data_IF_692266106177
#
_entry.id   IF_692266106177
#
_cell.length_a   1.000
_cell.length_b   1.000
_cell.length_c   1.000
_cell.angle_alpha   90.00
_cell.angle_beta   90.00
_cell.angle_gamma   90.00
#
_symmetry.space_group_name_H-M   'P 1'
#
loop_
_entity.id
_entity.type
_entity.pdbx_description
1 polymer ?
#
# COMPACT_ATOMS: atom_id res chain seq x y z
N UNK A 1 -1.93 1.00 -51.81
CA UNK A 1 -1.62 2.29 -51.02
C UNK A 1 -2.74 2.33 -49.38
N UNK A 2 -4.42 2.18 -49.93
CA UNK A 2 -4.73 2.80 -48.68
C UNK A 2 -5.40 1.61 -47.78
N UNK A 3 -5.12 0.55 -48.06
CA UNK A 3 -5.38 -0.78 -47.36
C UNK A 3 -3.91 -1.26 -46.52
N UNK A 4 -2.83 -1.04 -47.05
CA UNK A 4 -1.44 -0.56 -45.47
C UNK A 4 -1.50 -0.03 -45.04
N UNK A 5 -1.92 1.52 -45.39
CA UNK A 5 -2.20 2.90 -44.43
C UNK A 5 -3.80 2.24 -43.34
N UNK A 6 -4.28 1.44 -43.51
CA UNK A 6 -5.56 0.84 -42.96
C UNK A 6 -4.94 0.15 -41.49
N UNK A 7 -4.26 -0.90 -42.17
CA UNK A 7 -3.53 -1.95 -41.70
C UNK A 7 -2.47 -1.12 -40.72
N UNK A 8 -1.59 -0.45 -41.01
CA UNK A 8 -0.49 0.16 -39.83
C UNK A 8 -1.26 0.98 -39.02
N UNK A 9 -2.41 1.98 -39.43
CA UNK A 9 -3.40 2.79 -38.14
C UNK A 9 -3.95 1.59 -37.06
N UNK A 10 -4.21 0.64 -37.67
CA UNK A 10 -4.70 -0.43 -36.77
C UNK A 10 -3.71 -1.13 -35.95
N UNK A 11 -2.43 -1.31 -36.41
CA UNK A 11 -1.66 -1.48 -35.72
C UNK A 11 -0.63 -0.94 -34.93
N UNK A 12 -1.12 0.51 -35.07
CA UNK A 12 -0.42 1.68 -33.94
C UNK A 12 -1.33 1.69 -32.79
N UNK A 13 -3.04 1.47 -33.35
CA UNK A 13 -3.49 1.64 -32.20
C UNK A 13 -3.27 0.42 -31.02
N UNK A 14 -3.06 -0.52 -31.79
CA UNK A 14 -3.03 -1.67 -30.68
C UNK A 14 -1.95 -1.60 -29.45
N UNK A 15 -0.80 -0.94 -29.80
CA UNK A 15 0.19 -0.32 -28.44
C UNK A 15 0.02 0.65 -27.60
N UNK A 16 -1.39 0.96 -27.78
CA UNK A 16 -1.64 1.95 -26.52
C UNK A 16 -2.48 1.26 -25.12
N UNK A 17 -1.98 -0.01 -24.58
CA UNK A 17 -1.58 -0.17 -23.09
C UNK A 17 -1.25 0.44 -22.37
N UNK A 18 -1.90 1.26 -21.23
CA UNK A 18 -1.79 2.01 -20.63
C UNK A 18 -0.62 1.00 -19.29
N UNK A 19 0.37 1.00 -18.53
CA UNK A 19 0.81 0.55 -17.99
C UNK A 19 0.69 1.26 -16.24
N UNK A 20 0.06 0.05 -15.57
CA UNK A 20 -0.39 0.79 -14.56
C UNK A 20 0.28 0.24 -13.82
N UNK A 21 1.34 1.79 -13.39
CA UNK A 21 2.76 2.00 -12.52
C UNK A 21 1.53 1.97 -10.90
N UNK A 22 0.86 1.03 -9.97
CA UNK A 22 0.74 0.67 -9.27
C UNK A 22 0.38 -0.69 -8.64
N UNK A 23 0.15 -0.81 -6.87
CA UNK A 23 0.13 -1.63 -6.34
C UNK A 23 -1.87 -1.76 -5.55
N UNK A 24 -2.55 -2.56 -5.41
CA UNK A 24 -3.57 -1.94 -4.54
C UNK A 24 -3.83 -1.71 -3.14
N UNK A 25 -1.80 -1.75 -2.30
CA UNK A 25 -2.53 -2.07 -0.94
C UNK A 25 -2.51 -0.43 -0.40
N UNK A 26 -2.58 0.46 -1.31
CA UNK A 26 -3.55 1.83 -0.86
C UNK A 26 -4.77 1.83 -0.75
N UNK A 27 -5.59 1.20 -1.18
CA UNK A 27 -6.96 0.45 -0.87
C UNK A 27 -7.30 -0.24 -0.06
N UNK A 28 -6.46 -0.68 0.43
CA UNK A 28 -6.44 -1.68 1.65
C UNK A 28 -6.79 -0.76 2.83
N UNK A 29 -7.62 -0.97 3.57
CA UNK A 29 -8.75 -0.10 4.81
C UNK A 29 -8.41 -0.75 5.93
N UNK A 30 -8.26 -2.23 5.92
CA UNK A 30 -8.27 -3.22 7.40
C UNK A 30 -6.72 -3.63 7.25
N UNK A 31 -6.20 -4.52 8.81
CA UNK A 31 -5.39 -5.42 8.45
C UNK A 31 -6.05 -6.88 8.16
N UNK A 32 -4.61 -7.76 7.25
CA UNK A 32 -5.44 -8.97 6.94
C UNK A 32 -5.52 -9.47 8.85
N UNK A 33 -6.48 -10.38 9.21
CA UNK A 33 -6.64 -11.14 10.06
C UNK A 33 -5.63 -12.02 10.28
N UNK A 34 -5.25 -12.49 11.92
CA UNK A 34 -4.11 -13.74 11.87
C UNK A 34 -2.65 -13.19 12.71
N UNK A 35 -2.25 -13.89 12.43
CA UNK A 35 -0.60 -13.77 13.45
C UNK A 35 0.04 -13.28 12.85
N UNK A 36 0.23 -11.79 13.35
CA UNK A 36 1.48 -10.87 12.96
C UNK A 36 2.91 -11.11 12.26
N UNK A 37 2.54 -11.13 11.35
CA UNK A 37 3.85 -11.60 9.72
C UNK A 37 4.18 -10.40 9.03
N UNK A 38 6.00 -10.23 8.87
CA UNK A 38 6.09 -9.46 8.20
C UNK A 38 6.91 -10.20 7.13
N UNK A 39 6.88 -9.67 5.64
CA UNK A 39 7.11 -10.73 4.39
C UNK A 39 7.73 -9.84 3.85
N UNK A 40 8.80 -10.09 3.30
CA UNK A 40 10.19 -9.09 2.54
C UNK A 40 10.60 -8.63 3.81
N UNK A 41 11.72 -7.15 2.76
CA UNK A 41 12.29 -6.35 3.40
C UNK A 41 11.46 -4.94 3.49
N UNK A 42 12.32 -4.07 4.08
CA UNK A 42 11.45 -2.47 4.59
C UNK A 42 11.31 -1.77 3.32
N UNK A 43 11.45 -2.50 2.51
CA UNK A 43 11.31 -0.87 0.86
C UNK A 43 10.44 -1.92 0.26
N UNK A 44 9.74 -3.29 0.08
CA UNK A 44 9.72 -4.25 -0.33
C UNK A 44 9.24 -5.61 0.18
N UNK A 45 7.90 -5.10 1.02
CA UNK A 45 7.17 -5.96 1.67
C UNK A 45 5.81 -5.38 2.47
N UNK A 46 5.33 -6.09 2.74
CA UNK A 46 4.13 -6.51 3.21
C UNK A 46 4.04 -7.11 5.05
N UNK A 47 2.42 -6.66 5.16
CA UNK A 47 2.70 -7.60 7.16
C UNK A 47 0.95 -8.19 6.73
N UNK A 48 1.04 -9.29 7.61
CA UNK A 48 -0.29 -9.69 8.20
C UNK A 48 -0.31 -9.34 9.77
N UNK A 49 -1.45 -9.35 9.91
CA UNK A 49 -1.53 -9.41 11.64
C UNK A 49 -1.18 -7.93 12.06
N UNK A 50 -1.15 -6.75 11.21
CA UNK A 50 -1.32 -5.48 12.02
C UNK A 50 -2.16 -5.31 12.38
N UNK A 51 -1.44 -4.32 13.37
CA UNK A 51 -1.80 -3.80 14.90
C UNK A 51 -2.31 -2.43 14.53
N UNK A 52 -3.46 -1.55 14.90
CA UNK A 52 -3.16 0.30 14.88
C UNK A 52 -2.79 0.15 16.33
N UNK A 53 -1.92 1.82 16.03
CA UNK A 53 -1.35 2.72 17.21
C UNK A 53 -2.85 3.38 17.95
N UNK A 54 -2.81 3.49 19.01
CA UNK A 54 -3.53 4.12 19.28
C UNK A 54 -3.65 5.38 19.13
N UNK A 55 -4.61 6.44 19.15
CA UNK A 55 -4.86 7.60 17.95
C UNK A 55 -4.09 8.56 18.59
N UNK A 56 -4.44 8.69 20.01
CA UNK A 56 -3.27 9.75 21.26
C UNK A 56 -3.23 8.48 22.47
N UNK A 57 -2.17 8.54 22.84
CA UNK A 57 -1.31 7.97 23.99
C UNK A 57 -0.55 9.01 24.95
N UNK A 58 0.14 8.17 25.74
CA UNK A 58 0.62 9.30 26.90
C UNK A 58 1.92 9.77 25.65
N UNK A 59 2.30 11.21 25.72
CA UNK A 59 3.05 12.10 24.85
C UNK A 59 3.00 11.78 23.53
N UNK A 60 2.21 11.03 23.03
CA UNK A 60 2.46 11.10 21.24
C UNK A 60 0.56 11.23 20.87
N UNK A 61 0.63 11.83 19.68
CA UNK A 61 -0.47 11.80 18.78
C UNK A 61 -0.36 11.17 17.49
N UNK A 62 -1.31 10.84 16.99
CA UNK A 62 -1.47 10.10 15.65
C UNK A 62 -1.79 11.38 14.64
N UNK A 63 -0.89 11.97 13.89
CA UNK A 63 -1.63 12.69 12.96
C UNK A 63 -1.89 12.17 11.68
N UNK A 64 -2.55 12.87 10.79
CA UNK A 64 -2.90 12.95 9.49
C UNK A 64 -4.02 11.34 9.40
N UNK A 65 -4.61 11.14 10.57
CA UNK A 65 -5.03 10.09 10.61
C UNK A 65 -6.45 9.43 9.43
N UNK A 66 -6.69 10.38 9.12
CA UNK A 66 -7.48 10.35 7.97
C UNK A 66 -6.94 9.26 6.42
N UNK A 67 -5.33 9.07 6.50
CA UNK A 67 -4.77 8.11 5.47
C UNK A 67 -4.66 7.18 5.53
N UNK A 68 -5.60 6.62 6.73
CA UNK A 68 -5.17 5.22 7.46
C UNK A 68 -3.71 4.26 7.65
N UNK A 69 -2.63 5.12 8.15
CA UNK A 69 -1.26 4.92 7.91
C UNK A 69 -0.72 4.42 9.69
N UNK A 70 -1.80 4.16 10.34
CA UNK A 70 -1.30 4.50 11.63
C UNK A 70 -1.54 2.60 12.02
N UNK A 71 -0.90 1.98 11.20
CA UNK A 71 -0.88 0.18 11.56
C UNK A 71 0.36 0.02 11.49
N UNK A 72 0.76 -0.92 12.58
CA UNK A 72 2.36 -2.01 12.14
C UNK A 72 2.40 -3.46 13.20
N UNK A 73 3.82 -3.99 13.14
CA UNK A 73 3.59 -4.72 13.99
C UNK A 73 3.45 -4.39 15.46
N UNK A 74 2.84 -5.37 16.33
CA UNK A 74 2.71 -5.22 17.59
C UNK A 74 3.99 -4.73 18.43
N UNK A 75 5.10 -5.00 18.03
CA UNK A 75 6.69 -4.88 18.42
C UNK A 75 6.76 -3.25 18.62
N UNK A 76 6.30 -3.04 17.31
CA UNK A 76 6.79 -1.25 16.74
C UNK A 76 5.50 -0.42 17.86
N UNK A 77 4.45 -0.94 17.82
CA UNK A 77 3.11 0.24 18.50
C UNK A 77 3.69 0.05 19.41
N UNK A 78 4.10 -1.45 20.64
CA UNK A 78 4.55 -1.31 22.07
C UNK A 78 6.10 -0.13 21.85
N UNK A 79 7.02 -0.14 21.44
CA UNK A 79 7.82 0.58 21.48
C UNK A 79 7.44 1.89 21.11
N UNK A 80 6.67 2.45 20.50
CA UNK A 80 5.93 3.73 20.21
C UNK A 80 5.58 4.11 21.46
N UNK A 81 4.54 3.67 22.11
CA UNK A 81 3.49 3.90 23.49
C UNK A 81 4.76 3.71 24.45
N UNK A 82 6.15 3.08 24.69
CA UNK A 82 6.92 3.23 25.77
C UNK A 82 7.63 4.57 25.72
N UNK A 83 7.92 5.09 24.17
CA UNK A 83 8.68 5.94 24.07
C UNK A 83 7.98 7.79 23.85
N UNK A 84 6.74 7.54 23.80
CA UNK A 84 5.53 8.92 24.23
C UNK A 84 6.24 9.26 25.39
#
# INVERSE_FOLDING_TARGET
>A
MVTRLIALVFLLSLSMTSAHAGNAWSKIRHPLAGHPQVIGSYSAGCIAGAVALPLVGDGYQVMRASRNRYYGHPLLIRFIEQQG
#
